data_IF_948179567364
#
_entry.id   IF_948179567364
#
_cell.length_a   1.000
_cell.length_b   1.000
_cell.length_c   1.000
_cell.angle_alpha   90.00
_cell.angle_beta   90.00
_cell.angle_gamma   90.00
#
_symmetry.space_group_name_H-M   'P 1'
#
loop_
_entity.id
_entity.type
_entity.pdbx_description
1 polymer ?
#
# COMPACT_ATOMS: atom_id res chain seq x y z
N UNK A 1 6.04 1.95 8.29
CA UNK A 1 4.08 2.04 8.44
C UNK A 1 4.03 1.32 7.51
N UNK A 2 2.95 1.00 7.13
CA UNK A 2 2.05 0.92 5.38
C UNK A 2 0.98 1.09 5.78
N UNK A 3 0.30 1.55 4.36
CA UNK A 3 -1.30 1.62 3.86
C UNK A 3 -1.45 1.17 2.76
N UNK A 4 -2.70 0.61 2.82
CA UNK A 4 -3.29 -0.35 1.66
C UNK A 4 -4.10 0.69 0.85
N UNK A 5 -4.29 1.37 -0.68
CA UNK A 5 -4.99 1.83 -0.96
C UNK A 5 -5.74 1.32 -2.19
N UNK A 6 -7.15 1.18 -1.96
CA UNK A 6 -7.83 -0.03 -3.31
C UNK A 6 -8.68 1.05 -3.89
N UNK A 7 -8.28 1.31 -5.48
CA UNK A 7 -8.68 2.28 -6.23
C UNK A 7 -9.72 0.91 -7.48
N UNK A 8 -10.64 1.32 -8.01
CA UNK A 8 -10.78 0.95 -9.26
C UNK A 8 -10.75 2.05 -10.47
N UNK A 9 -9.98 0.59 -11.69
CA UNK A 9 -9.75 1.44 -12.86
C UNK A 9 -10.85 0.78 -13.70
N UNK A 10 -11.78 0.93 -14.39
CA UNK A 10 -12.80 0.47 -14.81
C UNK A 10 -13.33 -0.92 -14.09
N UNK A 11 -13.21 -2.26 -14.97
CA UNK A 11 -13.73 -3.31 -14.11
C UNK A 11 -12.86 -4.39 -13.03
N UNK A 12 -11.55 -3.77 -12.78
CA UNK A 12 -10.31 -4.29 -12.29
C UNK A 12 -10.34 -3.28 -10.99
N UNK A 13 -10.47 -4.02 -10.10
CA UNK A 13 -9.57 -3.11 -8.81
C UNK A 13 -8.31 -2.98 -8.63
N UNK A 14 -7.26 -2.18 -8.53
CA UNK A 14 -5.85 -1.56 -8.57
C UNK A 14 -6.15 -1.41 -6.81
N UNK A 15 -4.60 -2.37 -6.39
CA UNK A 15 -3.33 -2.17 -5.13
C UNK A 15 -2.36 -1.35 -5.35
N UNK A 16 -2.97 -0.29 -4.72
CA UNK A 16 -1.61 0.27 -4.56
C UNK A 16 -1.00 -0.07 -2.82
N UNK A 17 -0.13 -0.37 -2.52
CA UNK A 17 0.93 -0.32 -0.71
C UNK A 17 1.93 0.81 -0.91
N UNK A 18 1.58 1.50 0.15
CA UNK A 18 2.44 2.52 0.69
C UNK A 18 2.87 1.97 1.78
N UNK A 19 4.61 1.74 1.55
CA UNK A 19 5.56 1.63 2.65
C UNK A 19 6.17 2.22 2.91
N UNK A 20 6.57 2.71 4.07
CA UNK A 20 7.94 3.49 4.76
C UNK A 20 9.23 2.72 4.54
N UNK A 21 10.52 3.11 3.89
CA UNK A 21 11.79 3.01 4.66
C UNK A 21 11.75 2.89 6.36
N UNK A 22 12.77 1.67 6.66
CA UNK A 22 13.33 2.27 8.18
C UNK A 22 14.01 3.25 8.27
N UNK A 23 14.08 4.07 9.24
CA UNK A 23 14.79 5.14 9.83
C UNK A 23 16.42 4.83 9.61
N UNK A 24 16.94 5.69 8.86
CA UNK A 24 18.22 5.46 7.95
C UNK A 24 18.77 4.82 7.32
N UNK A 25 17.52 3.63 6.49
CA UNK A 25 17.97 3.07 5.51
C UNK A 25 17.69 3.59 3.90
N UNK A 26 18.58 3.23 3.28
CA UNK A 26 18.43 3.65 1.84
C UNK A 26 17.48 2.75 0.55
N UNK A 27 16.34 3.23 -0.21
CA UNK A 27 15.81 2.66 -1.32
C UNK A 27 17.17 1.73 -1.98
N UNK A 28 16.99 0.02 -1.96
CA UNK A 28 17.44 -0.42 -2.20
C UNK A 28 17.09 -0.93 -4.16
N UNK A 29 16.23 -0.20 -4.37
CA UNK A 29 14.88 -0.76 -5.33
C UNK A 29 13.76 -1.99 -4.96
N UNK A 30 13.93 -2.04 -3.11
CA UNK A 30 13.07 -2.72 -3.00
C UNK A 30 11.36 -2.85 -3.47
N UNK A 31 11.05 -1.84 -4.32
CA UNK A 31 9.52 -1.96 -4.55
C UNK A 31 9.66 -2.97 -5.75
N UNK A 32 10.28 -3.15 -6.47
CA UNK A 32 10.49 -4.41 -7.44
C UNK A 32 10.40 -6.07 -6.14
N UNK A 33 11.14 -6.33 -5.96
CA UNK A 33 11.22 -7.66 -4.79
C UNK A 33 10.09 -8.01 -4.11
N UNK A 34 9.13 -6.52 -3.65
CA UNK A 34 8.41 -6.95 -2.22
C UNK A 34 6.74 -6.57 -3.57
N UNK A 35 6.77 -6.42 -4.73
CA UNK A 35 5.93 -6.49 -5.57
C UNK A 35 6.09 -8.15 -6.49
N UNK A 36 6.88 -8.61 -6.19
CA UNK A 36 7.04 -10.03 -7.06
C UNK A 36 6.58 -11.10 -5.88
N UNK A 37 7.21 -10.54 -4.31
CA UNK A 37 6.29 -11.41 -3.45
C UNK A 37 5.57 -11.52 -3.13
N UNK A 38 4.99 -10.41 -2.74
CA UNK A 38 2.86 -10.34 -2.70
C UNK A 38 2.53 -11.28 -4.30
N UNK A 39 2.95 -11.08 -4.75
CA UNK A 39 2.32 -11.24 -6.24
C UNK A 39 2.45 -13.24 -5.72
N UNK A 40 3.26 -13.34 -5.64
CA UNK A 40 4.20 -15.10 -5.83
C UNK A 40 3.46 -15.67 -4.30
N UNK A 41 3.52 -15.15 -2.89
CA UNK A 41 3.12 -15.49 -1.91
C UNK A 41 1.28 -15.30 -1.74
N UNK A 42 0.58 -14.32 -2.38
CA UNK A 42 -0.93 -14.30 -1.87
C UNK A 42 -1.65 -14.00 -3.34
N UNK A 43 -0.74 -13.91 -4.38
CA UNK A 43 -1.73 -13.98 -5.52
C UNK A 43 -2.36 -12.78 -6.27
N UNK A 44 -1.57 -11.43 -5.55
CA UNK A 44 -2.83 -10.34 -6.36
C UNK A 44 -1.31 -9.21 -6.45
N UNK A 45 -1.84 -8.77 -7.93
CA UNK A 45 -1.07 -7.68 -7.84
C UNK A 45 -1.24 -6.32 -7.52
N UNK A 46 -0.10 -5.56 -6.99
CA UNK A 46 -0.07 -4.12 -6.43
C UNK A 46 0.95 -3.70 -7.07
N UNK A 47 0.98 -2.40 -7.13
CA UNK A 47 1.57 -1.27 -6.90
C UNK A 47 2.36 -0.98 -5.83
N UNK A 48 3.66 -0.66 -6.08
CA UNK A 48 4.38 -0.58 -4.26
C UNK A 48 4.97 0.57 -4.21
N UNK A 49 4.53 1.79 -3.56
CA UNK A 49 5.09 3.08 -3.36
C UNK A 49 6.08 3.26 -1.84
N UNK A 50 7.55 3.54 -1.90
CA UNK A 50 8.53 3.21 -1.38
C UNK A 50 8.49 4.52 -1.00
N UNK A 51 8.29 5.48 0.44
CA UNK A 51 8.38 6.32 0.94
C UNK A 51 9.46 6.71 1.97
N UNK A 52 9.88 8.19 2.25
CA UNK A 52 10.36 8.14 3.41
C UNK A 52 9.88 7.69 4.79
N UNK A 53 10.68 7.42 6.19
CA UNK A 53 10.04 7.39 7.17
C UNK A 53 9.11 8.68 7.72
N UNK A 54 8.20 8.59 8.11
CA UNK A 54 7.19 9.30 8.78
C UNK A 54 6.30 9.81 7.20
N UNK A 55 6.17 9.49 6.36
CA UNK A 55 5.57 9.87 5.12
C UNK A 55 4.23 9.39 5.37
N UNK A 56 3.56 8.62 6.27
CA UNK A 56 2.72 8.10 6.66
C UNK A 56 1.80 8.11 7.79
N UNK A 57 0.41 8.49 7.66
CA UNK A 57 0.02 9.24 9.03
C UNK A 57 -0.10 8.14 9.83
N UNK A 58 0.07 8.27 11.27
CA UNK A 58 0.38 7.48 12.56
C UNK A 58 -1.52 7.86 13.10
N UNK A 59 -2.28 6.85 13.04
CA UNK A 59 -3.15 6.75 14.41
C UNK A 59 -2.92 7.03 15.31
N UNK A 60 -2.78 8.39 16.35
CA UNK A 60 -2.36 8.12 17.54
C UNK A 60 -3.10 7.58 18.44
N UNK A 61 -4.25 8.02 18.51
CA UNK A 61 -5.59 6.85 19.60
C UNK A 61 -6.79 6.24 18.58
N UNK A 62 -6.72 4.83 18.67
CA UNK A 62 -7.82 4.13 18.80
C UNK A 62 -6.54 2.75 17.39
N UNK A 63 -7.90 1.90 16.70
CA UNK A 63 -7.24 0.98 16.14
C UNK A 63 -6.37 1.88 14.72
N UNK A 64 -5.35 1.16 14.23
CA UNK A 64 -4.38 1.82 12.76
C UNK A 64 -5.18 1.41 11.50
N UNK A 65 -5.36 2.56 10.63
CA UNK A 65 -6.21 2.36 9.35
C UNK A 65 -5.33 1.98 8.34
N UNK A 66 -5.37 0.82 8.22
CA UNK A 66 -4.64 0.27 7.03
C UNK A 66 -5.10 -0.06 5.68
N UNK A 67 -6.27 -0.13 5.82
CA UNK A 67 -7.28 0.03 4.48
C UNK A 67 -7.49 1.37 4.14
N UNK A 68 -7.73 1.98 2.95
CA UNK A 68 -7.99 3.03 2.24
C UNK A 68 -8.86 2.94 1.51
N UNK A 69 -9.74 2.46 1.39
CA UNK A 69 -10.66 1.88 0.27
C UNK A 69 -11.40 3.38 -0.72
N UNK A 70 -11.10 3.60 -1.80
CA UNK A 70 -11.66 4.65 -2.47
C UNK A 70 -12.24 3.96 -3.77
N UNK A 71 -13.01 2.88 -3.95
CA UNK A 71 -13.62 2.53 -4.81
C UNK A 71 -14.80 3.38 -4.90
N UNK A 72 -15.67 3.56 -5.94
CA UNK A 72 -16.93 3.97 -5.80
C UNK A 72 -17.94 3.24 -4.96
N UNK A 73 -18.43 3.67 -3.77
CA UNK A 73 -19.32 2.59 -3.11
C UNK A 73 -20.78 2.65 -4.13
N UNK A 74 -21.05 1.20 -5.13
CA UNK A 74 -22.42 1.57 -5.67
C UNK A 74 -23.11 1.88 -5.10
N UNK A 75 -23.90 2.91 -5.56
CA UNK A 75 -25.18 3.57 -4.89
C UNK A 75 -25.94 2.20 -3.86
N UNK A 76 -26.28 2.94 -2.79
CA UNK A 76 -27.34 2.13 -2.04
C UNK A 76 -28.78 2.75 -2.97
#
# INVERSE_FOLDING_TARGET
>A
QYQLVVTRNGHLDELLIRCELALGAADDGIARRLSERIKNLIGVTATIAVEPNNSIERTLVGKARRVVDQRKKQGA
#
